data_IF_057333546808
#
_entry.id   IF_057333546808
#
_cell.length_a   1.000
_cell.length_b   1.000
_cell.length_c   1.000
_cell.angle_alpha   90.00
_cell.angle_beta   90.00
_cell.angle_gamma   90.00
#
_symmetry.space_group_name_H-M   'P 1'
#
loop_
_entity.id
_entity.type
_entity.pdbx_description
1 polymer ?
#
# COMPACT_ATOMS: atom_id res chain seq x y z
N UNK A 1 13.78 15.84 9.11
CA UNK A 1 14.72 14.52 8.41
C UNK A 1 13.20 14.49 7.60
N UNK A 2 13.45 15.16 6.63
CA UNK A 2 12.44 15.48 5.75
C UNK A 2 12.77 15.30 4.43
N UNK A 3 12.71 13.98 3.95
CA UNK A 3 13.45 13.73 1.70
C UNK A 3 13.69 12.49 1.76
N UNK A 4 14.39 11.61 2.27
CA UNK A 4 14.37 10.55 1.94
C UNK A 4 13.02 9.31 1.84
N UNK A 5 12.12 9.80 2.45
CA UNK A 5 11.05 8.68 2.00
C UNK A 5 10.63 9.06 0.95
N UNK A 6 10.48 10.49 0.40
CA UNK A 6 9.86 10.72 -0.91
C UNK A 6 10.77 10.42 -1.93
N UNK A 7 12.26 10.52 -1.90
CA UNK A 7 13.27 10.37 -2.60
C UNK A 7 12.89 8.84 -2.91
N UNK A 8 12.61 7.76 -1.73
CA UNK A 8 13.08 6.64 -2.04
C UNK A 8 11.79 5.94 -3.04
N UNK A 9 10.72 6.55 -2.80
CA UNK A 9 9.19 6.15 -3.81
C UNK A 9 9.29 6.86 -5.01
N UNK A 10 10.19 7.62 -4.75
CA UNK A 10 10.48 8.59 -6.34
C UNK A 10 11.26 7.48 -7.30
N UNK A 11 12.22 6.94 -6.97
CA UNK A 11 13.40 5.97 -7.30
C UNK A 11 12.71 4.78 -7.66
N UNK A 12 11.61 4.13 -6.83
CA UNK A 12 11.45 2.95 -6.59
C UNK A 12 9.99 3.28 -8.01
N UNK A 13 9.20 4.28 -8.18
CA UNK A 13 8.36 4.73 -9.04
C UNK A 13 9.32 4.52 -11.01
N UNK A 14 10.52 4.73 -11.15
CA UNK A 14 11.18 4.81 -12.36
C UNK A 14 11.45 3.42 -12.64
N UNK A 15 11.30 2.46 -11.74
CA UNK A 15 11.15 1.22 -11.96
C UNK A 15 10.41 0.39 -12.86
N UNK A 16 9.00 1.12 -12.28
CA UNK A 16 8.14 0.45 -13.22
C UNK A 16 6.85 1.65 -13.75
N UNK A 17 7.19 2.19 -14.03
CA UNK A 17 6.37 3.14 -14.52
C UNK A 17 7.33 4.51 -15.54
N UNK A 18 6.68 4.73 -16.43
CA UNK A 18 7.62 5.96 -17.52
C UNK A 18 7.95 6.62 -16.95
N UNK A 19 8.99 7.75 -17.02
CA UNK A 19 8.87 9.13 -15.79
C UNK A 19 7.67 9.98 -16.64
N UNK A 20 7.32 10.02 -17.92
CA UNK A 20 6.15 10.84 -18.00
C UNK A 20 4.94 10.59 -17.44
N UNK A 21 4.67 9.36 -17.14
CA UNK A 21 3.41 9.01 -16.64
C UNK A 21 3.44 9.12 -15.27
N UNK A 22 4.63 8.85 -14.93
CA UNK A 22 5.01 9.90 -13.22
C UNK A 22 4.87 11.48 -12.75
N UNK A 23 5.40 11.68 -13.57
CA UNK A 23 5.91 13.07 -13.99
C UNK A 23 4.17 13.73 -14.51
N UNK A 24 3.62 13.30 -14.57
CA UNK A 24 1.88 13.91 -14.89
C UNK A 24 1.01 13.68 -14.06
N UNK A 25 0.93 11.86 -13.16
CA UNK A 25 0.61 11.79 -12.13
C UNK A 25 0.73 13.20 -11.28
N UNK A 26 2.08 13.17 -10.79
CA UNK A 26 2.88 14.25 -9.82
C UNK A 26 1.96 15.88 -10.16
N UNK A 27 2.51 16.29 -11.27
CA UNK A 27 2.13 17.11 -11.13
C UNK A 27 0.35 17.52 -11.49
N UNK A 28 -0.05 16.65 -11.86
CA UNK A 28 -2.21 16.63 -11.22
C UNK A 28 -2.22 16.48 -9.83
N UNK A 29 -1.55 15.91 -9.23
CA UNK A 29 -2.17 15.05 -8.13
C UNK A 29 -1.54 16.48 -6.91
N UNK A 30 -0.73 17.40 -6.92
CA UNK A 30 0.31 18.11 -6.29
C UNK A 30 -0.68 18.70 -5.60
N UNK A 31 -1.27 19.78 -6.37
CA UNK A 31 -2.92 20.33 -5.76
C UNK A 31 -3.98 19.80 -5.37
N UNK A 32 -3.97 18.79 -5.82
CA UNK A 32 -5.75 18.49 -5.67
C UNK A 32 -5.41 16.89 -4.64
N UNK A 33 -4.49 16.11 -4.12
CA UNK A 33 -4.18 15.40 -2.97
C UNK A 33 -4.37 14.41 -3.58
N UNK A 34 -4.64 13.01 -2.86
CA UNK A 34 -4.58 11.90 -3.39
C UNK A 34 -6.17 10.80 -3.77
N UNK A 35 -6.86 11.71 -3.30
CA UNK A 35 -8.14 10.61 -3.42
C UNK A 35 -8.63 9.92 -4.72
N UNK A 36 -8.28 10.38 -5.65
CA UNK A 36 -8.74 9.69 -6.93
C UNK A 36 -8.26 8.19 -6.83
N UNK A 37 -6.88 8.73 -6.13
CA UNK A 37 -5.83 7.42 -6.42
C UNK A 37 -5.84 6.41 -5.35
N UNK A 38 -6.33 7.12 -4.29
CA UNK A 38 -7.29 5.98 -3.12
C UNK A 38 -8.19 5.02 -3.16
N UNK A 39 -9.20 5.94 -3.77
CA UNK A 39 -10.25 5.14 -4.72
C UNK A 39 -10.15 4.41 -5.60
N UNK A 40 -9.57 4.57 -6.61
CA UNK A 40 -8.78 3.79 -7.70
C UNK A 40 -8.13 2.52 -6.98
N UNK A 41 -7.39 2.31 -6.38
CA UNK A 41 -6.93 1.53 -5.18
C UNK A 41 -7.71 0.82 -4.02
N UNK A 42 -8.87 1.35 -3.96
CA UNK A 42 -10.13 0.47 -3.33
C UNK A 42 -10.66 -0.19 -4.00
N UNK A 43 -10.81 0.40 -5.38
CA UNK A 43 -12.02 -0.34 -5.98
C UNK A 43 -11.35 -1.57 -7.23
N UNK A 44 -9.79 -1.64 -7.04
CA UNK A 44 -8.96 -2.60 -7.48
C UNK A 44 -8.80 -3.78 -6.24
N UNK A 45 -8.61 -3.48 -5.45
CA UNK A 45 -8.75 -4.24 -3.95
C UNK A 45 -9.94 -4.96 -4.06
N UNK A 46 -10.97 -4.43 -4.20
CA UNK A 46 -12.02 -4.90 -3.58
C UNK A 46 -12.87 -5.70 -4.76
N UNK A 47 -12.13 -5.32 -6.30
CA UNK A 47 -12.79 -6.15 -7.05
C UNK A 47 -11.70 -7.63 -7.26
N UNK A 48 -10.57 -7.58 -6.77
CA UNK A 48 -9.77 -8.92 -6.45
C UNK A 48 -10.51 -9.57 -5.51
N UNK A 49 -11.05 -9.37 -4.56
CA UNK A 49 -11.54 -9.85 -3.43
C UNK A 49 -12.89 -10.52 -3.95
N UNK A 50 -13.21 -9.73 -4.72
CA UNK A 50 -14.62 -10.28 -5.80
C UNK A 50 -14.17 -11.41 -6.87
N UNK A 51 -13.18 -11.41 -7.24
CA UNK A 51 -12.42 -12.41 -7.94
C UNK A 51 -12.38 -13.66 -7.20
N UNK A 52 -12.04 -13.65 -6.26
CA UNK A 52 -12.06 -14.85 -5.56
C UNK A 52 -13.57 -15.64 -4.72
N UNK A 53 -14.45 -14.73 -4.80
CA UNK A 53 -15.72 -15.57 -4.84
C UNK A 53 -16.20 -15.84 -6.05
N UNK A 54 -16.26 -15.41 -7.29
CA UNK A 54 -16.56 -15.54 -8.39
C UNK A 54 -15.74 -16.34 -9.33
N UNK A 55 -14.77 -17.68 -9.35
CA UNK A 55 -14.16 -18.66 -10.23
C UNK A 55 -14.83 -18.77 -10.97
N UNK A 56 -16.37 -18.24 -10.95
CA UNK A 56 -16.95 -18.64 -12.42
C UNK A 56 -18.02 -17.67 -13.01
N UNK A 57 -17.34 -17.39 -14.36
CA UNK A 57 -17.65 -16.34 -15.51
C UNK A 57 -17.70 -14.71 -15.22
N UNK A 58 -16.54 -14.52 -15.57
CA UNK A 58 -16.54 -13.56 -16.41
C UNK A 58 -14.79 -13.18 -16.59
N UNK A 59 -13.95 -13.68 -17.97
CA UNK A 59 -12.74 -13.22 -18.63
C UNK A 59 -13.21 -11.61 -19.14
N UNK A 60 -13.30 -10.64 -18.70
CA UNK A 60 -13.46 -9.34 -19.03
C UNK A 60 -13.97 -8.28 -18.97
N UNK A 61 -14.03 -7.67 -17.99
CA UNK A 61 -14.92 -6.32 -17.15
C UNK A 61 -14.93 -5.77 -16.35
N UNK A 62 -13.21 -5.35 -16.25
CA UNK A 62 -13.19 -4.29 -15.38
C UNK A 62 -12.47 -3.17 -15.69
N UNK A 63 -12.31 -3.26 -16.87
CA UNK A 63 -11.30 -1.91 -17.34
C UNK A 63 -11.82 -1.27 -18.72
N UNK A 64 -13.37 -1.69 -17.94
CA UNK A 64 -14.03 -0.96 -19.77
C UNK A 64 -15.34 0.16 -18.82
N UNK A 65 -14.93 1.36 -18.38
CA UNK A 65 -15.78 2.58 -18.17
C UNK A 65 -15.25 4.01 -18.03
N UNK A 66 -15.97 4.94 -19.22
CA UNK A 66 -15.45 6.34 -19.28
C UNK A 66 -14.37 6.43 -19.66
N UNK A 67 -14.22 7.15 -20.88
CA UNK A 67 -13.44 8.57 -21.43
C UNK A 67 -11.75 7.61 -21.57
N UNK A 68 -10.96 9.25 -22.55
CA UNK A 68 -9.67 8.99 -22.14
C UNK A 68 -9.07 8.47 -20.95
N UNK A 69 -8.25 7.26 -20.77
CA UNK A 69 -7.66 6.70 -19.25
C UNK A 69 -7.53 7.91 -18.83
N UNK A 70 -7.72 8.02 -17.58
CA UNK A 70 -7.14 9.07 -16.33
C UNK A 70 -5.99 8.59 -16.08
N UNK A 71 -5.15 9.50 -16.04
CA UNK A 71 -3.62 9.09 -15.40
C UNK A 71 -3.45 7.94 -14.34
N UNK A 72 -4.08 7.95 -13.46
CA UNK A 72 -3.79 6.92 -12.03
C UNK A 72 -4.47 5.71 -12.72
N UNK A 73 -5.29 5.86 -13.96
CA UNK A 73 -5.02 3.96 -14.58
C UNK A 73 -4.14 3.86 -15.36
N UNK A 74 -3.49 4.70 -15.83
CA UNK A 74 -2.60 4.74 -17.12
C UNK A 74 -1.49 4.28 -16.15
N UNK A 75 -1.03 5.17 -14.55
CA UNK A 75 0.20 4.20 -14.10
C UNK A 75 -0.16 3.03 -13.47
N UNK A 76 -1.91 2.68 -12.95
CA UNK A 76 -1.98 1.40 -12.52
C UNK A 76 -1.65 -0.17 -13.39
N UNK A 77 -2.21 0.12 -14.86
CA UNK A 77 -1.71 -0.54 -15.86
C UNK A 77 -0.33 -0.17 -16.36
N UNK A 78 0.94 0.50 -16.46
CA UNK A 78 1.76 0.43 -16.76
C UNK A 78 2.59 -0.66 -15.25
N UNK A 79 2.43 -0.43 -14.05
CA UNK A 79 2.65 -0.89 -13.14
C UNK A 79 2.19 -2.54 -13.20
N UNK A 80 1.16 -2.62 -13.56
CA UNK A 80 0.22 -4.28 -13.40
C UNK A 80 1.62 -4.70 -14.63
N UNK A 81 1.71 -4.38 -15.65
CA UNK A 81 2.67 -5.02 -16.88
C UNK A 81 3.85 -5.13 -16.39
N UNK A 82 4.19 -4.55 -15.88
CA UNK A 82 6.05 -4.15 -15.56
C UNK A 82 5.98 -5.72 -14.26
N UNK A 83 5.42 -5.91 -13.55
CA UNK A 83 5.25 -6.55 -12.21
C UNK A 83 5.40 -8.30 -12.77
N UNK A 84 5.67 -9.14 -12.98
CA UNK A 84 5.60 -10.67 -13.58
C UNK A 84 5.29 -11.06 -11.85
N UNK A 85 3.73 -11.37 -11.52
CA UNK A 85 2.91 -11.99 -10.81
C UNK A 85 1.74 -12.46 -11.31
N UNK A 86 1.29 -13.85 -10.58
CA UNK A 86 -0.05 -14.19 -10.91
C UNK A 86 -1.41 -12.78 -11.03
N UNK A 87 -2.33 -12.64 -11.56
CA UNK A 87 -3.12 -11.78 -11.83
C UNK A 87 -3.52 -10.83 -10.98
N UNK A 88 -4.20 -11.83 -9.36
CA UNK A 88 -4.53 -11.49 -8.18
C UNK A 88 -3.66 -10.03 -7.62
N UNK A 89 -2.26 -11.06 -7.59
CA UNK A 89 -0.96 -10.10 -7.00
C UNK A 89 -0.35 -9.38 -7.80
N UNK A 90 -0.86 -9.14 -9.38
CA UNK A 90 -0.48 -8.10 -10.19
C UNK A 90 -1.48 -6.66 -9.63
N UNK A 91 -2.79 -6.77 -9.41
CA UNK A 91 -3.72 -6.42 -9.14
C UNK A 91 -3.14 -5.87 -7.56
N UNK A 92 -2.92 -6.77 -6.79
CA UNK A 92 -2.33 -5.91 -5.49
C UNK A 92 -1.40 -5.15 -5.59
N UNK A 93 -0.20 -5.48 -5.98
CA UNK A 93 0.64 -4.67 -6.72
C UNK A 93 0.76 -3.40 -6.94
N UNK A 94 -0.60 -3.32 -7.87
CA UNK A 94 -1.08 -2.14 -9.19
C UNK A 94 -1.63 -1.25 -8.04
N UNK A 95 -2.62 -1.51 -6.82
CA UNK A 95 -3.24 -0.77 -5.77
C UNK A 95 -2.21 -0.03 -4.82
N UNK A 96 -1.24 -1.25 -4.37
CA UNK A 96 -0.40 -0.71 -3.14
C UNK A 96 0.76 0.45 -3.83
N UNK A 97 0.84 0.22 -5.30
CA UNK A 97 1.44 1.53 -5.97
C UNK A 97 1.48 2.83 -6.19
N UNK A 98 -0.39 2.92 -5.99
CA UNK A 98 -1.28 4.16 -6.41
C UNK A 98 -1.22 4.37 -5.06
N UNK A 99 -0.98 3.77 -3.96
CA UNK A 99 -1.41 4.43 -2.49
C UNK A 99 -0.31 4.84 -2.28
N UNK A 100 1.15 4.02 -2.64
CA UNK A 100 2.42 5.07 -2.45
C UNK A 100 2.81 6.14 -3.09
N UNK A 101 2.24 5.84 -4.62
CA UNK A 101 1.96 7.34 -5.18
C UNK A 101 1.43 8.90 -4.73
N UNK A 102 0.23 8.01 -3.99
CA UNK A 102 -0.52 9.04 -3.58
C UNK A 102 0.02 9.79 -2.22
N UNK A 103 0.91 8.99 -1.55
CA UNK A 103 1.56 9.24 -0.22
C UNK A 103 2.45 10.25 -0.53
N UNK A 104 3.29 9.90 -1.71
CA UNK A 104 4.42 10.94 -2.20
C UNK A 104 3.71 12.18 -2.83
N UNK A 105 2.32 12.12 -3.23
CA UNK A 105 1.90 13.52 -3.60
C UNK A 105 1.63 14.17 -2.54
N UNK A 106 1.22 13.74 -1.13
CA UNK A 106 0.89 14.22 -0.28
C UNK A 106 1.61 15.24 0.35
N UNK A 107 3.05 14.50 0.77
CA UNK A 107 3.84 14.54 0.78
C UNK A 107 4.87 15.67 0.22
N UNK A 108 5.03 15.46 -0.74
CA UNK A 108 5.55 16.94 -1.83
C UNK A 108 4.52 18.08 -1.84
N UNK A 109 3.25 17.84 -1.78
CA UNK A 109 1.87 18.67 -1.66
C UNK A 109 2.00 19.59 -0.96
N UNK A 110 2.57 19.39 0.09
CA UNK A 110 2.81 19.98 2.10
C UNK A 110 1.76 19.75 2.79
N UNK A 111 0.43 18.75 2.38
CA UNK A 111 -0.43 18.68 2.58
C UNK A 111 -0.08 17.35 4.17
N UNK A 112 -0.78 17.65 5.24
CA UNK A 112 -0.92 16.84 6.30
C UNK A 112 -1.30 15.44 6.11
N UNK A 113 -0.18 14.13 6.33
CA UNK A 113 -0.48 13.09 5.90
C UNK A 113 -1.51 12.53 6.66
N UNK A 114 -2.15 12.94 7.85
CA UNK A 114 -3.15 12.66 8.60
C UNK A 114 -4.12 12.77 7.62
N UNK A 115 -4.31 13.66 7.06
CA UNK A 115 -5.69 13.92 5.78
C UNK A 115 -5.14 12.89 4.58
N UNK A 116 -4.17 12.62 4.43
CA UNK A 116 -3.92 11.76 3.07
C UNK A 116 -4.48 10.29 2.90
N UNK A 117 -5.52 10.29 2.27
CA UNK A 117 -6.81 8.96 1.81
C UNK A 117 -5.68 7.68 1.77
N UNK A 118 -4.63 8.28 1.12
CA UNK A 118 -4.01 6.91 0.98
C UNK A 118 -3.18 6.21 1.62
N UNK A 119 -2.98 7.25 2.70
CA UNK A 119 -1.96 6.72 3.66
C UNK A 119 -3.12 5.92 4.74
N UNK A 120 -4.49 7.18 5.40
CA UNK A 120 -5.33 5.98 5.97
C UNK A 120 -5.82 5.00 5.83
N UNK A 121 -5.58 4.41 3.84
CA UNK A 121 -6.28 3.19 3.43
C UNK A 121 -5.02 2.31 4.45
N UNK A 122 -3.93 2.42 3.65
CA UNK A 122 -2.54 1.28 4.31
C UNK A 122 -2.92 1.04 5.48
N UNK A 123 -2.57 2.37 6.49
CA UNK A 123 -3.30 2.22 7.66
C UNK A 123 -4.70 0.90 8.73
N UNK A 124 -5.51 1.52 7.65
CA UNK A 124 -7.17 0.76 8.16
C UNK A 124 -6.50 -0.75 7.10
N UNK A 125 -6.28 -1.56 6.45
CA UNK A 125 -6.07 -2.73 5.85
C UNK A 125 -4.41 -3.02 6.60
N UNK A 126 -3.89 -2.74 6.83
CA UNK A 126 -2.40 -3.23 6.93
C UNK A 126 -1.78 -2.89 8.39
N UNK A 127 -2.52 -2.31 9.00
CA UNK A 127 -2.23 -1.34 10.67
C UNK A 127 -3.21 -2.17 11.38
N UNK A 128 -4.54 -2.59 11.22
CA UNK A 128 -5.19 -3.44 11.82
C UNK A 128 -4.20 -5.01 11.92
N UNK A 129 -4.15 -5.60 10.65
CA UNK A 129 -3.48 -6.84 10.88
C UNK A 129 -1.71 -6.99 11.12
N UNK A 130 -1.20 -5.83 10.96
CA UNK A 130 -0.15 -5.73 11.68
C UNK A 130 -0.21 -5.94 13.22
N UNK A 131 -0.72 -5.02 13.62
CA UNK A 131 -1.21 -4.51 15.26
C UNK A 131 -1.77 -6.17 15.94
N UNK A 132 -2.69 -6.85 14.96
CA UNK A 132 -3.30 -7.89 14.96
C UNK A 132 -1.86 -9.21 15.62
N UNK A 133 -1.35 -9.82 14.73
CA UNK A 133 -0.03 -9.95 14.66
C UNK A 133 1.09 -9.44 15.42
N UNK A 134 0.96 -8.25 16.42
CA UNK A 134 1.97 -7.64 17.08
C UNK A 134 1.00 -8.25 18.68
N UNK A 135 -0.24 -8.40 18.38
CA UNK A 135 -0.85 -8.43 19.39
C UNK A 135 -0.99 -10.18 19.83
N UNK A 136 -0.62 -11.19 18.97
CA UNK A 136 -0.80 -12.29 18.99
C UNK A 136 0.33 -12.90 19.39
N UNK A 137 1.59 -12.32 18.56
CA UNK A 137 2.76 -12.78 19.16
C UNK A 137 3.63 -11.93 20.47
N UNK A 138 3.22 -10.95 20.63
CA UNK A 138 2.62 -10.55 22.22
C UNK A 138 2.30 -12.10 22.92
N UNK A 139 1.07 -12.04 22.49
CA UNK A 139 0.33 -12.76 24.00
C UNK A 139 0.85 -14.03 23.89
N UNK A 140 1.76 -14.72 22.68
CA UNK A 140 2.69 -15.67 22.52
C UNK A 140 4.09 -15.81 23.77
N UNK A 141 4.83 -14.28 23.04
CA UNK A 141 6.17 -14.26 23.95
C UNK A 141 5.82 -13.86 25.54
N UNK A 142 4.72 -13.59 25.85
CA UNK A 142 3.95 -13.26 27.31
C UNK A 142 3.64 -15.04 28.35
N UNK A 143 3.78 -15.97 27.27
CA UNK A 143 3.55 -17.17 28.02
C UNK A 143 4.96 -17.68 28.20
N UNK A 144 6.07 -16.80 27.68
CA UNK A 144 7.44 -17.12 28.27
C UNK A 144 7.74 -16.61 29.34
N UNK A 145 6.98 -15.51 30.20
CA UNK A 145 7.06 -14.53 31.29
C UNK A 145 7.27 -15.38 32.53
N UNK A 146 7.11 -16.32 32.72
CA UNK A 146 6.71 -17.61 33.70
C UNK A 146 8.44 -18.02 34.21
N UNK A 147 8.80 -18.32 33.01
CA UNK A 147 10.16 -19.00 32.99
C UNK A 147 11.16 -18.36 33.23
N UNK A 148 11.29 -17.53 32.88
CA UNK A 148 12.47 -15.98 32.87
C UNK A 148 12.28 -15.25 34.47
N UNK A 149 11.37 -14.96 35.14
CA UNK A 149 11.33 -14.82 36.55
C UNK A 149 11.97 -15.21 37.65
N UNK A 150 12.24 -16.75 37.12
CA UNK A 150 12.72 -17.63 38.12
C UNK A 150 14.32 -18.29 38.25
N UNK A 151 14.82 -17.13 37.37
CA UNK A 151 16.32 -17.09 36.58
C UNK A 151 17.60 -16.53 37.44
N UNK A 152 17.15 -15.64 38.10
CA UNK A 152 17.87 -14.42 38.59
C UNK A 152 17.38 -14.30 40.17
N UNK A 153 17.93 -14.61 40.57
CA UNK A 153 17.31 -14.84 42.47
C UNK A 153 18.38 -15.92 42.94
N UNK A 154 19.97 -16.29 43.16
CA UNK A 154 20.41 -17.51 43.55
C UNK A 154 22.01 -17.54 43.56
N UNK A 155 22.65 -16.30 43.72
CA UNK A 155 24.08 -15.69 43.80
C UNK A 155 24.16 -15.56 45.15
N UNK A 156 24.37 -16.46 45.85
CA UNK A 156 25.45 -16.32 47.24
C UNK A 156 26.14 -17.64 47.63
N UNK A 157 26.77 -17.04 48.17
CA UNK A 157 28.40 -17.88 48.33
C UNK A 157 29.00 -17.03 49.48
N UNK A 158 29.02 -17.88 50.64
CA UNK A 158 30.50 -17.72 51.16
C UNK A 158 31.83 -17.82 50.42
#
# INVERSE_FOLDING_TARGET
MEGGGAAAIADRAATYVSDETWKTLVRRHRRRGCDDLAQLARDILKGKDQLHDVVARSAGGLLGFLGRPRIERIFAQELARRIPLPFDAQLSAAARGLQIAGIYVCLTGNRDLADCACLRDVFKTEGKERIAQLMQGAVEDWRELPVRVRGVGSGGRP
#
